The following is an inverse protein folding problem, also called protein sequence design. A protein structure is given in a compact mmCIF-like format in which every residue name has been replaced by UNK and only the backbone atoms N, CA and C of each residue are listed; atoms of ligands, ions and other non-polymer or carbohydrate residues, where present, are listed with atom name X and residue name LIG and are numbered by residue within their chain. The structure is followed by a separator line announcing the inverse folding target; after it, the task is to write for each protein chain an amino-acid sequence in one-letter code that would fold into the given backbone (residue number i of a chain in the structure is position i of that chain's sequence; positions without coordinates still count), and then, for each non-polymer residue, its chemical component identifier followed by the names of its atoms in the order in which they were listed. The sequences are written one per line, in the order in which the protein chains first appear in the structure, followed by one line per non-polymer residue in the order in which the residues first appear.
data_IF_267078924888
#
_entry.id   IF_267078924888
#
_cell.length_a   1.000
_cell.length_b   1.000
_cell.length_c   1.000
_cell.angle_alpha   90.00
_cell.angle_beta   90.00
_cell.angle_gamma   90.00
#
_symmetry.space_group_name_H-M   'P 1'
#
loop_
_entity.id
_entity.type
_entity.pdbx_description
1 polymer ?
#
# COMPACT_ATOMS: atom_id res chain seq x y z
N UNK A 1 -7.30 -6.49 6.17
CA UNK A 1 -7.45 -7.21 5.70
C UNK A 1 -8.36 -6.64 4.22
N UNK A 2 -7.90 -7.24 3.10
CA UNK A 2 -9.02 -6.88 2.17
C UNK A 2 -9.18 -8.16 1.20
N UNK A 3 -10.29 -8.57 1.26
CA UNK A 3 -10.64 -9.65 0.23
C UNK A 3 -11.72 -9.91 -0.71
N UNK A 4 -10.90 -10.06 -2.02
CA UNK A 4 -11.55 -10.30 -3.22
C UNK A 4 -11.68 -11.54 -3.92
N UNK A 5 -12.68 -12.04 -4.45
CA UNK A 5 -12.64 -13.19 -5.36
C UNK A 5 -12.64 -14.20 -4.28
N UNK A 6 -12.67 -14.14 -2.81
CA UNK A 6 -12.22 -15.08 -1.77
C UNK A 6 -11.22 -15.76 -1.60
N UNK A 7 -10.22 -14.81 -1.98
CA UNK A 7 -8.76 -14.84 -1.84
C UNK A 7 -8.60 -13.51 -0.85
N UNK A 8 -7.85 -13.80 0.68
CA UNK A 8 -7.39 -12.71 1.25
C UNK A 8 -5.88 -12.14 1.26
N UNK A 9 -5.47 -10.64 1.18
CA UNK A 9 -4.77 -10.17 1.06
C UNK A 9 -5.01 -9.04 2.15
N UNK A 10 -3.50 -9.22 2.62
CA UNK A 10 -3.11 -8.34 3.99
C UNK A 10 -2.17 -6.91 3.50
N UNK A 11 -2.98 -5.68 3.40
CA UNK A 11 -2.34 -4.63 2.60
C UNK A 11 -1.81 -4.10 4.29
N UNK A 12 -0.25 -3.66 4.06
CA UNK A 12 -0.26 -2.93 5.42
C UNK A 12 1.27 -1.90 5.54
N UNK A 13 1.07 -0.85 6.13
CA UNK A 13 1.99 -0.45 6.66
C UNK A 13 3.31 -0.93 7.34
N UNK A 14 4.39 -1.00 6.89
CA UNK A 14 5.91 -0.87 7.45
C UNK A 14 6.74 -0.17 7.91
N UNK A 15 6.09 0.96 7.34
CA UNK A 15 7.01 2.10 7.74
C UNK A 15 6.21 3.30 7.83
N UNK A 16 5.51 4.47 8.64
CA UNK A 16 5.16 5.69 8.84
C UNK A 16 6.32 6.55 8.12
N UNK A 17 5.59 7.24 7.58
CA UNK A 17 6.18 8.88 7.09
C UNK A 17 6.64 10.09 8.30
N UNK A 18 7.93 10.24 8.34
CA UNK A 18 8.67 10.95 9.29
C UNK A 18 9.61 12.13 8.90
N UNK A 19 9.54 13.37 9.06
CA UNK A 19 10.42 14.16 8.54
C UNK A 19 11.55 14.14 8.80
N UNK A 20 11.18 14.21 10.33
CA UNK A 20 12.32 14.21 11.05
C UNK A 20 13.49 13.42 11.33
N UNK A 21 13.05 12.05 11.10
CA UNK A 21 13.83 10.51 11.07
C UNK A 21 14.05 10.78 9.29
N UNK A 22 13.81 11.27 8.22
CA UNK A 22 13.31 11.26 7.33
C UNK A 22 13.34 9.84 7.02
N UNK A 23 12.11 9.12 7.64
CA UNK A 23 11.66 8.07 7.19
C UNK A 23 10.49 7.98 5.85
N UNK A 24 10.49 7.13 5.33
CA UNK A 24 9.23 6.99 3.90
C UNK A 24 8.29 6.29 4.78
N UNK A 25 7.22 6.61 3.74
CA UNK A 25 6.13 5.75 3.98
C UNK A 25 5.93 4.45 2.96
N UNK A 26 5.99 3.51 3.73
CA UNK A 26 6.01 2.24 2.87
C UNK A 26 4.76 1.60 3.22
N UNK A 27 4.32 0.91 2.03
CA UNK A 27 2.63 -0.31 2.31
C UNK A 27 3.32 -1.23 1.22
N UNK A 28 3.06 -2.04 1.73
CA UNK A 28 3.09 -3.24 1.74
C UNK A 28 1.57 -4.30 1.00
N UNK A 29 1.61 -5.39 0.16
CA UNK A 29 0.65 -6.00 -0.08
C UNK A 29 0.81 -7.60 0.06
N UNK A 30 0.78 -8.16 0.59
CA UNK A 30 1.14 -9.99 1.12
C UNK A 30 -0.14 -10.33 0.53
N UNK A 31 0.22 -12.00 0.13
CA UNK A 31 -1.00 -12.76 0.07
C UNK A 31 -0.25 -14.41 0.54
N UNK A 32 -1.25 -14.90 1.28
CA UNK A 32 -1.09 -16.11 1.96
C UNK A 32 0.38 -16.11 2.78
N UNK A 33 0.62 -14.69 3.50
CA UNK A 33 2.41 -14.76 4.10
C UNK A 33 3.26 -14.31 3.33
N UNK A 34 3.19 -13.97 2.18
CA UNK A 34 4.36 -13.84 0.97
C UNK A 34 3.92 -12.28 0.20
N UNK A 35 5.25 -11.89 0.26
CA UNK A 35 5.11 -10.20 -0.21
C UNK A 35 5.04 -10.42 -1.68
N UNK A 36 3.40 -9.49 -2.55
CA UNK A 36 3.47 -9.28 -3.90
C UNK A 36 4.06 -7.90 -4.21
N UNK A 37 3.72 -7.00 -3.46
CA UNK A 37 4.56 -5.77 -3.68
C UNK A 37 4.40 -4.98 -2.80
N UNK A 38 5.18 -3.31 -3.13
CA UNK A 38 5.34 -2.53 -1.66
C UNK A 38 5.06 -0.81 -2.91
N UNK A 39 4.45 -0.16 -1.95
CA UNK A 39 4.28 1.30 -2.50
C UNK A 39 5.03 2.11 -1.76
N UNK A 40 6.19 3.15 -2.10
CA UNK A 40 6.97 3.40 -1.16
C UNK A 40 6.81 5.49 -1.47
N UNK A 41 6.91 6.35 -0.47
CA UNK A 41 6.69 7.43 -0.69
C UNK A 41 7.27 8.70 -0.49
N UNK A 42 7.66 9.45 -0.39
CA UNK A 42 9.42 10.21 0.03
C UNK A 42 7.84 10.58 1.38
N UNK A 43 9.19 10.95 2.48
CA UNK A 43 8.71 11.62 3.96
C UNK A 43 7.85 13.30 3.30
N UNK A 44 8.40 13.59 2.80
CA UNK A 44 8.10 15.27 2.28
C UNK A 44 7.11 15.32 1.79
N UNK A 45 6.94 13.50 0.54
CA UNK A 45 5.93 14.15 -0.71
C UNK A 45 4.58 13.61 -0.09
N UNK A 46 4.50 12.87 1.46
CA UNK A 46 3.35 12.13 2.15
C UNK A 46 2.97 13.45 3.09
N UNK A 47 4.11 14.66 3.46
CA UNK A 47 3.76 15.38 4.36
C UNK A 47 2.81 16.71 3.42
N UNK A 48 3.69 16.77 2.19
CA UNK A 48 3.00 17.77 1.02
C UNK A 48 1.88 17.40 0.96
N UNK A 49 1.46 16.11 0.54
CA UNK A 49 0.10 15.46 -0.18
C UNK A 49 -0.81 16.08 1.07
N UNK A 50 -0.47 15.75 2.33
CA UNK A 50 -1.58 15.60 3.57
C UNK A 50 -1.76 17.63 3.64
N UNK A 51 -1.13 17.40 3.77
CA UNK A 51 -1.05 19.27 3.48
C UNK A 51 -2.43 19.69 2.24
N UNK A 52 -2.00 19.41 0.93
CA UNK A 52 -3.02 20.16 0.21
C UNK A 52 -3.96 19.44 -0.08
N UNK A 53 -4.41 18.30 0.12
CA UNK A 53 -5.11 17.66 -0.01
C UNK A 53 -6.14 17.28 1.25
N UNK A 54 -5.34 17.57 2.30
CA UNK A 54 -6.05 17.19 3.65
C UNK A 54 -6.81 16.19 4.05
N UNK A 55 -5.99 14.81 3.67
CA UNK A 55 -6.29 13.57 3.36
C UNK A 55 -4.56 13.02 3.46
N UNK A 56 -4.85 11.45 4.58
CA UNK A 56 -3.73 10.55 4.78
C UNK A 56 -3.37 10.16 3.03
N UNK A 57 -2.00 10.66 2.85
CA UNK A 57 -1.79 9.72 1.86
C UNK A 57 -1.61 7.76 1.73
N UNK A 58 -0.91 7.61 2.90
CA UNK A 58 -1.60 6.07 3.53
C UNK A 58 -2.63 5.62 2.64
N UNK A 59 -4.15 6.55 3.06
CA UNK A 59 -5.33 5.58 2.40
C UNK A 59 -5.55 5.62 1.35
N UNK A 60 -4.94 6.77 0.53
CA UNK A 60 -4.50 6.53 -0.98
C UNK A 60 -3.75 5.38 -1.20
N UNK A 61 -2.92 5.07 -1.00
CA UNK A 61 -2.09 3.69 -1.10
C UNK A 61 -2.63 2.61 -0.65
N UNK A 62 -3.74 2.34 0.29
CA UNK A 62 -4.48 1.67 0.37
C UNK A 62 -6.10 1.73 -0.82
N UNK A 63 -6.13 2.45 -1.62
CA UNK A 63 -7.18 2.24 -2.33
C UNK A 63 -6.22 1.75 -3.16
N UNK A 64 -5.42 2.43 -3.78
CA UNK A 64 -4.36 2.04 -5.67
C UNK A 64 -4.25 0.41 -4.99
N UNK A 65 -3.81 0.20 -3.34
CA UNK A 65 -3.44 -1.11 -3.70
C UNK A 65 -4.74 -2.04 -3.71
N UNK A 66 -5.79 -1.80 -3.12
CA UNK A 66 -6.67 -2.08 -3.19
C UNK A 66 -7.17 -2.63 -5.23
N UNK A 67 -7.33 -1.22 -6.11
CA UNK A 67 -7.43 -1.37 -7.21
C UNK A 67 -6.30 -2.28 -8.03
N UNK A 68 -4.97 -2.22 -7.44
CA UNK A 68 -3.84 -2.94 -8.25
C UNK A 68 -3.91 -4.20 -7.71
N UNK A 69 -4.83 -5.29 -6.87
CA UNK A 69 -5.31 -6.32 -6.39
C UNK A 69 -6.24 -7.19 -7.16
N UNK A 70 -7.46 -5.53 -7.44
CA UNK A 70 -8.35 -6.34 -8.54
C UNK A 70 -7.70 -6.02 -9.79
N UNK A 71 -7.28 -5.55 -10.24
CA UNK A 71 -6.93 -5.65 -12.00
C UNK A 71 -5.85 -6.57 -11.84
N UNK A 72 -4.67 -6.92 -11.10
CA UNK A 72 -4.31 -7.96 -11.44
C UNK A 72 -4.35 -9.15 -10.79
N UNK A 73 -5.39 -9.37 -10.49
CA UNK A 73 -5.88 -10.82 -9.43
C UNK A 73 -4.94 -11.82 -9.82
N UNK A 74 -5.79 -12.42 -11.16
CA UNK A 74 -5.28 -13.45 -12.03
C UNK A 74 -3.95 -13.70 -12.28
N UNK A 75 -2.98 -12.44 -12.06
CA UNK A 75 -1.64 -12.55 -12.79
C UNK A 75 -1.12 -13.39 -10.86
N UNK A 76 -1.54 -12.68 -9.90
CA UNK A 76 -0.83 -12.67 -8.48
C UNK A 76 -1.30 -13.93 -8.14
N UNK A 77 -2.39 -14.45 -8.24
CA UNK A 77 -2.82 -16.13 -7.65
C UNK A 77 -2.83 -16.91 -9.26
N UNK A 78 -2.64 -17.23 -10.22
CA UNK A 78 -2.06 -18.28 -10.86
C UNK A 78 -0.61 -18.48 -11.40
N UNK A 79 0.17 -17.50 -10.70
CA UNK A 79 1.62 -18.23 -10.30
C UNK A 79 2.05 -18.84 -9.60
N UNK A 80 1.71 -20.19 -9.54
CA UNK A 80 2.14 -21.01 -8.58
C UNK A 80 3.13 -21.75 -8.72
#
# INVERSE_FOLDING_TARGET
MFVHNGAKFEIKTISEANLIDNIDLIVAIKFNGKLLGFYHSHSEAVMEFKYQNKAELEDCLYDIAKSEIKSKFFEMVIVK
#
